data_IF_885895884249
#
_entry.id   IF_885895884249
#
_cell.length_a   1.000
_cell.length_b   1.000
_cell.length_c   1.000
_cell.angle_alpha   90.00
_cell.angle_beta   90.00
_cell.angle_gamma   90.00
#
_symmetry.space_group_name_H-M   'P 1'
#
loop_
_entity.id
_entity.type
_entity.pdbx_description
1 polymer ?
#
# COMPACT_ATOMS: atom_id res chain seq x y z
N UNK A 1 6.87 23.40 19.32
CA UNK A 1 5.82 22.98 17.93
C UNK A 1 4.83 22.70 17.78
N UNK A 2 4.71 23.26 16.75
CA UNK A 2 3.09 23.22 16.33
C UNK A 2 2.29 21.80 15.99
N UNK A 3 1.16 21.49 16.31
CA UNK A 3 0.48 20.29 16.18
C UNK A 3 -0.53 20.20 15.02
N UNK A 4 0.03 19.29 14.72
CA UNK A 4 -0.76 18.71 12.97
C UNK A 4 -2.13 17.77 13.32
N UNK A 5 -3.30 17.95 13.45
CA UNK A 5 -4.32 16.87 13.19
C UNK A 5 -3.89 16.65 11.71
N UNK A 6 -3.74 15.87 11.02
CA UNK A 6 -3.49 14.85 9.99
C UNK A 6 -4.87 14.66 9.47
N UNK A 7 -5.82 15.03 8.73
CA UNK A 7 -7.01 14.22 7.62
C UNK A 7 -6.88 13.95 6.38
N UNK A 8 -7.64 13.12 5.98
CA UNK A 8 -8.12 13.04 4.53
C UNK A 8 -9.50 13.09 4.66
N UNK A 9 -9.69 13.50 3.95
CA UNK A 9 -11.47 14.04 3.57
C UNK A 9 -12.17 14.29 5.27
N UNK A 10 -13.04 13.89 5.80
CA UNK A 10 -13.35 13.92 7.24
C UNK A 10 -12.62 12.93 7.82
N UNK A 11 -11.92 12.17 7.37
CA UNK A 11 -11.10 11.29 8.82
C UNK A 11 -10.30 11.49 9.43
N UNK A 12 -9.66 11.42 10.70
CA UNK A 12 -8.82 11.65 11.32
C UNK A 12 -7.57 10.75 11.33
N UNK A 13 -6.91 11.16 10.48
CA UNK A 13 -5.43 10.17 10.00
C UNK A 13 -4.16 9.73 11.29
N UNK A 14 -3.56 10.75 11.92
CA UNK A 14 -2.90 11.09 13.03
C UNK A 14 -2.64 12.10 13.22
N UNK A 15 -1.77 12.01 14.40
CA UNK A 15 -1.19 13.61 14.98
C UNK A 15 0.35 13.56 14.62
N UNK A 16 0.63 14.63 14.11
CA UNK A 16 2.16 15.08 13.83
C UNK A 16 2.20 16.35 14.47
N UNK A 17 3.67 16.83 15.07
CA UNK A 17 4.51 17.55 15.29
C UNK A 17 5.52 18.30 14.32
N UNK A 18 5.45 19.44 14.54
CA UNK A 18 6.52 20.14 13.69
C UNK A 18 7.05 21.54 14.14
N UNK A 19 8.25 22.15 13.97
CA UNK A 19 8.96 23.14 14.24
C UNK A 19 7.60 24.57 13.52
N UNK A 20 7.81 25.91 13.63
CA UNK A 20 6.56 26.72 13.13
C UNK A 20 7.69 27.11 11.76
N UNK A 21 9.09 27.21 11.91
CA UNK A 21 9.72 27.40 11.19
C UNK A 21 10.32 26.47 9.81
N UNK A 22 9.39 25.14 9.89
CA UNK A 22 9.85 24.41 8.77
C UNK A 22 9.37 24.68 7.33
N UNK A 23 9.87 24.58 6.39
CA UNK A 23 9.10 24.81 5.17
C UNK A 23 8.06 23.59 5.08
N UNK A 24 7.21 24.24 3.76
CA UNK A 24 6.09 23.41 3.93
C UNK A 24 6.49 22.51 2.83
N UNK A 25 7.23 22.73 2.16
CA UNK A 25 7.72 21.61 1.65
C UNK A 25 7.85 20.08 1.88
N UNK A 26 8.98 20.51 2.79
CA UNK A 26 9.43 19.35 3.92
C UNK A 26 8.52 18.91 4.52
N UNK A 27 7.79 19.83 4.94
CA UNK A 27 6.66 19.04 5.87
C UNK A 27 5.33 17.98 5.16
N UNK A 28 4.97 18.74 3.76
CA UNK A 28 4.32 17.93 3.15
C UNK A 28 5.01 16.76 2.42
N UNK A 29 6.25 16.52 2.19
CA UNK A 29 6.80 14.79 1.94
C UNK A 29 6.80 14.36 3.52
N UNK A 30 7.08 15.11 4.74
CA UNK A 30 7.10 14.32 6.04
C UNK A 30 5.70 13.65 6.20
N UNK A 31 4.70 14.20 6.26
CA UNK A 31 3.23 13.84 6.27
C UNK A 31 2.63 13.08 5.20
N UNK A 32 3.25 13.01 3.87
CA UNK A 32 3.06 12.24 3.27
C UNK A 32 4.02 11.08 3.11
N UNK A 33 4.83 11.08 3.87
CA UNK A 33 5.69 9.57 4.62
C UNK A 33 5.48 8.87 5.76
N UNK A 34 4.41 9.55 6.30
CA UNK A 34 3.73 9.05 7.40
C UNK A 34 2.92 8.28 6.83
N UNK A 35 1.80 9.15 6.58
CA UNK A 35 0.87 8.67 5.99
C UNK A 35 0.71 7.43 4.72
N UNK A 36 1.47 7.29 4.03
CA UNK A 36 2.08 6.12 2.81
C UNK A 36 2.59 5.03 3.85
N UNK A 37 3.62 5.29 4.79
CA UNK A 37 3.98 4.19 5.77
C UNK A 37 3.03 3.42 6.57
N UNK A 38 1.79 4.22 7.16
CA UNK A 38 0.62 3.77 8.16
C UNK A 38 0.47 2.75 7.16
N UNK A 39 -0.43 3.51 6.13
CA UNK A 39 -1.23 2.23 4.58
C UNK A 39 -0.10 1.03 4.61
N UNK A 40 0.67 1.26 4.59
CA UNK A 40 1.95 0.32 4.09
C UNK A 40 1.67 -1.15 5.35
N UNK A 41 2.05 -0.49 6.36
CA UNK A 41 1.93 -1.27 7.68
C UNK A 41 0.68 -2.03 7.77
N UNK A 42 -0.30 -1.16 7.25
CA UNK A 42 -1.91 -2.05 7.55
C UNK A 42 -1.65 -2.99 6.42
N UNK A 43 -1.03 -2.90 5.03
CA UNK A 43 -1.59 -3.82 4.26
C UNK A 43 -0.66 -5.11 4.43
N UNK A 44 0.46 -4.84 5.10
CA UNK A 44 1.31 -6.11 5.70
C UNK A 44 0.71 -6.73 6.60
N UNK A 45 0.22 -5.88 7.90
CA UNK A 45 -0.48 -6.65 9.04
C UNK A 45 -1.89 -7.72 8.60
N UNK A 46 -2.42 -6.95 7.25
CA UNK A 46 -3.39 -8.14 6.47
C UNK A 46 -3.37 -9.02 6.39
N UNK A 47 -2.20 -8.73 5.46
CA UNK A 47 -1.44 -10.19 4.40
C UNK A 47 -0.96 -11.10 5.64
N UNK A 48 -0.57 -10.68 6.95
CA UNK A 48 0.16 -11.65 7.92
C UNK A 48 -0.85 -12.14 8.81
N UNK A 49 -1.87 -11.63 8.68
CA UNK A 49 -2.83 -12.34 8.93
C UNK A 49 -3.81 -13.81 8.02
N UNK A 50 -3.22 -13.31 6.78
CA UNK A 50 -3.63 -14.68 5.92
C UNK A 50 -2.59 -15.28 5.87
N UNK A 51 -1.07 -15.12 5.98
CA UNK A 51 0.11 -16.05 6.31
C UNK A 51 -0.22 -16.90 7.52
N UNK A 52 -0.53 -16.12 8.30
CA UNK A 52 -1.08 -17.45 10.20
C UNK A 52 -1.70 -18.07 9.76
N UNK A 53 -2.90 -18.13 9.17
CA UNK A 53 -4.05 -19.09 8.31
C UNK A 53 -4.15 -20.01 7.91
N UNK A 54 -3.49 -19.63 6.62
CA UNK A 54 -3.14 -20.43 5.21
C UNK A 54 -1.79 -20.45 4.92
N UNK A 55 -0.79 -20.02 5.58
CA UNK A 55 0.83 -20.62 4.97
C UNK A 55 1.49 -19.23 3.64
N UNK A 56 2.40 -19.50 2.87
CA UNK A 56 2.84 -19.05 1.96
C UNK A 56 2.22 -18.53 0.88
N UNK A 57 2.26 -18.18 0.14
CA UNK A 57 1.59 -17.52 -1.57
C UNK A 57 2.31 -18.79 -1.97
N UNK A 58 1.37 -19.29 -3.10
CA UNK A 58 1.18 -20.35 -3.92
C UNK A 58 2.30 -19.68 -5.43
N UNK A 59 2.69 -20.33 -6.41
CA UNK A 59 3.54 -19.60 -7.12
C UNK A 59 2.03 -19.34 -7.81
N UNK A 60 2.57 -18.19 -8.71
CA UNK A 60 1.78 -17.38 -9.89
C UNK A 60 0.73 -18.50 -10.50
N UNK A 61 1.53 -19.23 -11.44
CA UNK A 61 1.16 -20.31 -12.52
C UNK A 61 -0.15 -21.14 -11.86
N UNK A 62 0.21 -21.07 -10.44
CA UNK A 62 -0.96 -22.20 -9.58
C UNK A 62 -1.50 -21.83 -8.93
N UNK A 63 -1.51 -20.33 -8.50
CA UNK A 63 -3.09 -19.85 -8.32
C UNK A 63 -4.28 -19.95 -8.49
N UNK A 64 -5.24 -19.91 -8.39
CA UNK A 64 -6.62 -20.28 -8.77
C UNK A 64 -7.34 -21.51 -9.50
N UNK A 65 -6.39 -22.21 -9.63
CA UNK A 65 -6.56 -23.58 -10.16
C UNK A 65 -6.97 -24.22 -8.77
N UNK A 66 -7.69 -25.89 -9.67
CA UNK A 66 -8.42 -26.82 -8.72
C UNK A 66 -6.98 -27.81 -8.70
N UNK A 67 -7.56 -28.31 -7.59
CA UNK A 67 -6.31 -29.53 -7.26
C UNK A 67 -6.51 -30.56 -8.49
N UNK A 68 -7.37 -30.90 -9.17
CA UNK A 68 -6.99 -31.45 -10.11
C UNK A 68 -6.21 -30.83 -11.45
N UNK A 69 -6.16 -29.91 -11.56
CA UNK A 69 -5.73 -28.61 -12.71
C UNK A 69 -4.23 -29.01 -12.64
N UNK A 70 -4.18 -28.69 -11.38
CA UNK A 70 -2.66 -28.55 -10.43
C UNK A 70 -1.68 -30.13 -11.02
N UNK A 71 -2.80 -31.41 -10.64
CA UNK A 71 -2.25 -32.45 -10.78
C UNK A 71 -2.54 -33.06 -12.87
N UNK A 72 -3.11 -32.32 -13.29
CA UNK A 72 -3.00 -32.59 -14.64
C UNK A 72 -2.04 -32.01 -14.82
N UNK A 73 -1.67 -30.89 -15.14
CA UNK A 73 -0.35 -29.78 -15.66
C UNK A 73 0.82 -30.21 -14.57
N UNK A 74 0.97 -31.58 -13.61
CA UNK A 74 2.27 -31.76 -12.37
C UNK A 74 3.02 -30.14 -12.22
N UNK A 75 1.94 -29.62 -12.06
CA UNK A 75 2.22 -27.93 -11.14
C UNK A 75 3.00 -28.60 -9.85
N UNK A 76 4.17 -28.39 -9.34
CA UNK A 76 4.87 -28.14 -8.44
C UNK A 76 5.31 -26.50 -7.82
N UNK A 77 5.12 -27.18 -6.01
CA UNK A 77 5.19 -25.58 -4.84
C UNK A 77 6.61 -25.65 -5.15
N UNK A 78 7.43 -25.32 -5.58
CA UNK A 78 9.34 -25.60 -5.28
C UNK A 78 9.26 -24.91 -4.18
N UNK A 79 8.44 -23.50 -3.60
CA UNK A 79 8.46 -22.79 -2.24
C UNK A 79 8.04 -23.79 -1.18
N UNK A 80 7.17 -24.09 -1.45
CA UNK A 80 5.81 -24.87 0.10
C UNK A 80 7.20 -25.55 0.55
N UNK A 81 7.98 -26.29 -0.02
CA UNK A 81 9.13 -27.32 0.82
C UNK A 81 10.32 -26.28 1.74
N UNK A 82 10.42 -25.21 0.98
CA UNK A 82 11.82 -24.34 1.22
C UNK A 82 11.29 -22.97 2.66
N UNK A 83 9.96 -22.69 2.33
CA UNK A 83 9.70 -21.52 3.45
C UNK A 83 8.50 -22.27 4.16
N UNK A 84 9.24 -23.64 5.33
CA UNK A 84 8.11 -24.22 5.89
C UNK A 84 8.27 -22.91 7.28
N UNK A 85 7.42 -23.11 8.04
CA UNK A 85 6.93 -22.36 9.45
C UNK A 85 8.16 -22.92 10.51
N UNK A 86 8.51 -22.50 11.22
CA UNK A 86 9.18 -22.78 12.61
C UNK A 86 8.28 -23.85 13.76
N UNK A 87 8.98 -24.84 13.31
CA UNK A 87 8.41 -26.12 14.11
C UNK A 87 7.02 -26.75 13.63
N UNK A 88 7.29 -26.67 12.31
CA UNK A 88 5.88 -27.48 11.64
C UNK A 88 5.12 -26.76 10.98
N UNK A 89 4.30 -27.23 9.78
CA UNK A 89 3.24 -26.88 8.92
C UNK A 89 1.99 -27.33 9.63
N UNK A 90 0.74 -26.94 9.91
CA UNK A 90 -0.66 -27.20 9.94
C UNK A 90 -1.77 -27.15 8.61
N UNK A 91 -1.79 -27.90 8.11
CA UNK A 91 -2.30 -27.83 7.09
C UNK A 91 -4.31 -26.81 7.48
N UNK A 92 -4.05 -25.89 6.68
CA UNK A 92 -5.24 -25.57 6.43
C UNK A 92 -5.53 -24.68 5.06
N UNK A 93 -6.54 -25.05 4.36
CA UNK A 93 -6.85 -24.37 3.10
C UNK A 93 -7.28 -23.33 3.17
N UNK A 94 -6.92 -22.50 2.20
CA UNK A 94 -7.14 -21.82 1.41
C UNK A 94 -8.31 -21.49 0.64
N UNK A 95 -9.33 -21.35 0.77
CA UNK A 95 -10.76 -20.94 0.39
C UNK A 95 -10.70 -20.19 -1.00
N UNK A 96 -9.84 -19.28 -0.96
CA UNK A 96 -9.70 -18.57 -2.36
C UNK A 96 -8.53 -18.94 -3.12
N UNK A 97 -7.75 -20.25 -2.70
CA UNK A 97 -6.80 -20.62 -3.39
C UNK A 97 -5.43 -19.87 -3.66
N UNK A 98 -5.04 -19.03 -2.84
CA UNK A 98 -3.87 -17.74 -3.78
C UNK A 98 -2.64 -18.35 -2.43
N UNK A 99 -3.14 -19.32 -1.36
CA UNK A 99 -2.02 -19.57 -0.15
C UNK A 99 -2.30 -21.41 -0.30
N UNK A 100 -0.77 -21.49 0.04
CA UNK A 100 -0.45 -23.36 -0.30
C UNK A 100 -1.32 -23.46 1.01
N UNK A 101 -1.76 -23.67 1.89
CA UNK A 101 -3.10 -24.12 3.33
C UNK A 101 -1.57 -24.41 4.52
N UNK A 102 -0.12 -24.50 4.39
CA UNK A 102 0.63 -24.84 4.89
C UNK A 102 1.03 -23.57 5.84
N UNK A 103 -0.15 -23.32 7.19
CA UNK A 103 -0.14 -22.41 8.12
C UNK A 103 1.01 -22.73 8.87
N UNK A 104 1.43 -22.05 9.40
CA UNK A 104 2.03 -22.10 10.97
C UNK A 104 1.54 -22.63 12.30
N UNK A 105 2.25 -23.71 13.38
CA UNK A 105 1.97 -23.96 14.20
C UNK A 105 0.83 -22.93 14.96
N UNK A 106 0.11 -23.60 16.41
CA UNK A 106 -0.39 -22.02 17.19
C UNK A 106 0.26 -21.29 17.73
N UNK A 107 1.59 -21.42 18.21
CA UNK A 107 2.54 -20.66 19.03
C UNK A 107 3.08 -19.80 18.24
N UNK A 108 3.07 -20.28 17.29
CA UNK A 108 3.76 -19.03 16.21
C UNK A 108 2.90 -18.41 15.07
N UNK A 109 1.63 -18.16 15.04
CA UNK A 109 0.23 -17.61 14.72
C UNK A 109 -0.06 -16.70 15.90
N UNK A 110 0.06 -17.54 17.43
CA UNK A 110 0.42 -16.26 18.43
C UNK A 110 0.99 -15.12 18.01
N UNK A 111 2.38 -15.57 17.67
CA UNK A 111 3.83 -14.43 17.32
C UNK A 111 3.45 -13.48 16.64
N UNK A 112 2.66 -13.97 15.08
CA UNK A 112 2.41 -13.21 14.19
C UNK A 112 0.97 -12.35 14.61
N UNK A 113 0.11 -12.75 15.43
CA UNK A 113 -1.52 -12.14 15.90
C UNK A 113 -0.76 -11.28 16.49
N UNK A 114 -0.12 -11.43 17.37
CA UNK A 114 0.43 -10.57 18.79
C UNK A 114 1.39 -9.21 18.36
N UNK A 115 2.38 -9.46 17.41
CA UNK A 115 2.83 -8.36 16.57
C UNK A 115 1.95 -7.62 15.76
N UNK A 116 1.13 -8.02 14.90
CA UNK A 116 0.62 -7.37 13.95
C UNK A 116 -0.44 -6.27 14.80
N UNK A 117 -0.72 -7.16 15.93
CA UNK A 117 -1.94 -6.01 17.35
C UNK A 117 -0.98 -5.00 17.78
N UNK A 118 0.21 -5.05 17.88
CA UNK A 118 1.04 -4.27 18.82
C UNK A 118 1.28 -3.08 17.34
N UNK A 119 1.79 -3.56 16.19
CA UNK A 119 2.07 -2.61 14.62
C UNK A 119 0.41 -2.00 14.70
N UNK A 120 -0.48 -2.54 14.62
CA UNK A 120 -1.97 -1.87 14.79
C UNK A 120 -1.94 -0.88 15.35
N UNK A 121 -1.83 -0.80 16.68
CA UNK A 121 -1.96 0.09 17.77
C UNK A 121 -1.24 1.10 17.38
N UNK A 122 -0.07 0.81 17.24
CA UNK A 122 1.02 2.13 16.97
C UNK A 122 0.81 2.67 15.65
N UNK A 123 0.29 2.58 14.70
CA UNK A 123 -0.62 2.90 12.92
C UNK A 123 -2.22 3.59 13.66
N UNK A 124 -2.68 2.98 14.74
CA UNK A 124 -4.08 3.20 14.83
C UNK A 124 -4.63 4.81 14.50
N UNK A 125 -5.78 5.33 14.20
CA UNK A 125 -6.69 6.30 14.33
C UNK A 125 -6.80 6.54 15.71
N UNK A 126 -7.10 5.98 16.72
CA UNK A 126 -7.10 5.53 17.82
C UNK A 126 -5.86 6.57 18.91
N UNK A 127 -4.86 6.46 18.38
CA UNK A 127 -3.58 7.44 18.41
C UNK A 127 -3.91 8.97 18.65
N UNK A 128 -4.75 9.18 17.95
CA UNK A 128 -5.52 10.85 17.82
C UNK A 128 -6.14 10.97 18.99
N UNK A 129 -6.91 9.97 19.20
CA UNK A 129 -8.07 10.64 20.59
C UNK A 129 -7.09 10.23 21.67
N UNK A 130 -5.68 9.94 21.57
CA UNK A 130 -4.69 9.62 22.73
C UNK A 130 -3.75 11.13 23.02
N UNK A 131 -3.84 11.32 21.92
CA UNK A 131 -3.31 12.83 21.75
C UNK A 131 -1.47 12.49 21.46
N UNK A 132 -1.67 11.15 20.79
CA UNK A 132 -0.47 10.73 20.57
C UNK A 132 0.43 10.85 18.84
N UNK A 133 1.41 11.71 19.10
CA UNK A 133 1.75 11.75 17.57
C UNK A 133 2.80 10.42 17.25
N UNK A 134 2.53 10.49 15.73
CA UNK A 134 3.15 9.61 14.88
C UNK A 134 4.17 9.86 13.82
N UNK A 135 5.30 9.44 14.22
CA UNK A 135 6.28 9.86 13.41
C UNK A 135 7.17 8.57 12.92
N UNK A 136 8.02 9.05 11.60
CA UNK A 136 8.28 8.11 10.73
C UNK A 136 9.38 7.12 11.43
N UNK A 137 9.62 7.38 12.53
CA UNK A 137 10.36 6.10 13.35
C UNK A 137 9.63 4.99 14.27
N UNK A 138 8.40 5.42 14.60
CA UNK A 138 7.32 4.52 15.06
C UNK A 138 6.76 3.77 13.84
N UNK A 139 6.49 3.99 12.66
CA UNK A 139 6.14 3.43 11.49
C UNK A 139 7.70 2.35 11.22
N UNK A 140 9.02 2.67 11.05
CA UNK A 140 9.56 1.95 10.97
C UNK A 140 9.73 0.94 12.16
N UNK A 141 9.93 1.22 13.28
CA UNK A 141 9.74 0.16 14.41
C UNK A 141 8.89 -0.77 13.53
N UNK A 142 7.47 -0.14 13.62
CA UNK A 142 6.31 -1.20 13.14
C UNK A 142 6.90 -2.25 12.49
N UNK A 143 7.36 -1.04 11.43
CA UNK A 143 7.54 -2.42 10.09
C UNK A 143 9.04 -3.60 10.41
N UNK A 144 9.41 -3.18 11.29
CA UNK A 144 11.00 -4.05 11.73
C UNK A 144 10.31 -5.09 13.16
N UNK A 145 9.45 -4.80 13.62
CA UNK A 145 8.64 -5.51 14.45
C UNK A 145 8.12 -6.64 13.31
N UNK A 146 7.43 -6.24 12.43
CA UNK A 146 6.57 -7.14 11.45
C UNK A 146 7.69 -7.77 10.40
N UNK A 147 8.88 -7.83 9.97
CA UNK A 147 9.79 -8.04 9.74
C UNK A 147 10.47 -9.37 10.83
N UNK A 148 10.65 -8.97 11.97
CA UNK A 148 11.29 -9.75 12.78
C UNK A 148 10.40 -10.95 13.03
N UNK A 149 9.00 -10.70 13.29
CA UNK A 149 7.78 -11.46 13.26
C UNK A 149 8.19 -12.37 12.02
N UNK A 150 7.56 -11.84 10.95
CA UNK A 150 8.05 -13.15 9.92
C UNK A 150 9.28 -14.02 9.53
N UNK A 151 10.23 -13.05 10.53
CA UNK A 151 11.59 -14.13 10.20
C UNK A 151 11.87 -15.17 11.35
N UNK A 152 11.15 -14.58 12.51
CA UNK A 152 11.01 -16.46 13.20
C UNK A 152 10.12 -17.15 13.10
N UNK A 153 8.88 -16.95 12.44
CA UNK A 153 8.01 -17.86 11.87
C UNK A 153 8.57 -18.57 10.37
N UNK A 154 9.38 -17.63 9.49
CA UNK A 154 9.46 -17.95 8.35
C UNK A 154 11.51 -17.99 8.42
N UNK A 155 12.03 -18.50 9.01
CA UNK A 155 13.83 -18.50 9.32
C UNK A 155 14.21 -18.56 7.64
N UNK A 156 13.69 -19.03 6.69
CA UNK A 156 14.25 -19.19 5.36
C UNK A 156 13.35 -18.22 4.18
N UNK A 157 12.81 -17.44 5.28
CA UNK A 157 12.07 -16.44 4.31
C UNK A 157 10.85 -16.53 3.58
N UNK A 158 10.36 -15.98 2.73
CA UNK A 158 9.16 -15.71 2.15
C UNK A 158 9.38 -16.02 1.03
N UNK A 159 8.50 -16.64 0.08
CA UNK A 159 8.71 -16.97 -1.54
C UNK A 159 9.04 -15.08 -2.03
N UNK A 160 9.66 -15.25 -3.24
CA UNK A 160 10.00 -13.68 -3.59
C UNK A 160 9.03 -13.04 -4.48
N UNK A 161 8.01 -13.88 -4.75
CA UNK A 161 6.39 -13.26 -5.45
C UNK A 161 4.97 -12.98 -4.21
N UNK A 162 5.30 -13.04 -3.06
CA UNK A 162 5.17 -13.32 -1.81
C UNK A 162 4.81 -11.30 -1.63
N UNK A 163 3.55 -11.50 -1.00
CA UNK A 163 3.25 -10.07 -1.71
C UNK A 163 3.97 -8.94 0.02
N UNK A 164 4.03 -9.99 1.03
CA UNK A 164 4.27 -9.65 2.52
C UNK A 164 6.13 -9.48 2.14
N UNK A 165 6.65 -10.11 1.58
CA UNK A 165 8.26 -10.19 0.98
C UNK A 165 8.28 -8.72 -0.11
N UNK A 166 7.55 -8.84 -0.47
CA UNK A 166 7.34 -7.54 -1.75
C UNK A 166 7.71 -6.10 -1.33
N UNK A 167 6.23 -5.87 -0.09
CA UNK A 167 6.13 -5.08 0.20
C UNK A 167 7.71 -4.72 1.43
N UNK A 168 8.40 -5.53 1.64
CA UNK A 168 9.66 -5.43 2.64
C UNK A 168 10.91 -5.03 1.93
N UNK A 169 10.64 -5.70 0.10
CA UNK A 169 11.91 -4.98 -0.39
C UNK A 169 10.94 -4.01 -1.59
N UNK A 170 10.05 -2.96 -1.32
CA UNK A 170 9.35 -1.85 -1.65
C UNK A 170 9.68 -2.47 -3.46
N UNK A 171 9.11 -3.27 -3.50
CA UNK A 171 9.04 -3.90 -5.17
C UNK A 171 7.61 -4.19 -5.22
N UNK A 172 6.37 -3.68 -4.23
CA UNK A 172 5.11 -4.07 -4.59
C UNK A 172 4.43 -3.39 -5.81
N UNK A 173 3.56 -4.02 -6.07
CA UNK A 173 2.91 -3.17 -7.65
C UNK A 173 1.46 -3.25 -6.75
N UNK A 174 0.81 -1.59 -6.77
CA UNK A 174 -0.34 -1.30 -6.54
C UNK A 174 -0.85 -0.74 -7.16
N UNK A 175 -0.31 -1.06 -8.53
CA UNK A 175 -1.44 -0.53 -9.73
C UNK A 175 -2.97 -1.45 -9.64
N UNK A 176 -4.04 -0.66 -10.05
CA UNK A 176 -5.61 -1.45 -10.11
C UNK A 176 -6.11 -1.57 -8.70
N UNK A 177 -5.16 -2.05 -7.69
CA UNK A 177 -5.94 -2.08 -6.40
C UNK A 177 -6.36 -0.76 -5.85
N UNK A 178 -7.41 -1.39 -4.81
CA UNK A 178 -7.76 -0.06 -3.34
C UNK A 178 -6.86 0.52 -2.67
N UNK A 179 -5.74 -0.32 -2.45
CA UNK A 179 -4.68 0.10 -2.31
C UNK A 179 -3.89 1.49 -2.87
N UNK A 180 -3.37 1.06 -4.44
CA UNK A 180 -2.89 2.03 -4.99
C UNK A 180 -3.84 3.46 -4.96
N UNK A 181 -4.78 3.64 -5.46
CA UNK A 181 -6.08 4.51 -4.82
C UNK A 181 -5.57 5.61 -3.54
N UNK A 182 -5.33 4.97 -2.49
CA UNK A 182 -5.29 5.38 -1.22
C UNK A 182 -3.48 6.02 -1.31
N UNK A 183 -2.89 5.29 -1.93
CA UNK A 183 -1.24 5.65 -2.03
C UNK A 183 -0.97 7.21 -2.40
N UNK A 184 -0.75 8.37 -1.78
CA UNK A 184 -0.50 9.48 -2.72
C UNK A 184 1.22 9.93 -2.47
N UNK A 185 1.46 10.22 -3.85
CA UNK A 185 3.43 10.85 -4.44
C UNK A 185 3.67 11.50 -3.44
N UNK A 186 4.82 11.62 -3.14
CA UNK A 186 5.54 12.94 -2.21
C UNK A 186 5.43 13.90 -2.97
N UNK A 187 5.59 14.34 -4.37
CA UNK A 187 5.20 15.19 -5.42
C UNK A 187 4.13 16.01 -5.70
N UNK A 188 3.00 15.22 -5.53
CA UNK A 188 1.74 15.34 -5.49
C UNK A 188 0.91 15.62 -4.25
N UNK A 189 1.52 15.26 -3.40
CA UNK A 189 0.81 15.74 -2.07
C UNK A 189 0.39 17.09 -1.65
N UNK A 190 -0.66 17.51 -1.75
CA UNK A 190 -1.53 19.08 -1.26
C UNK A 190 -1.67 18.90 0.55
N UNK A 191 -1.46 20.30 1.22
CA UNK A 191 -1.81 20.26 2.68
C UNK A 191 -2.92 21.44 2.50
N UNK A 192 -3.74 21.03 3.32
CA UNK A 192 -4.94 22.43 2.97
C UNK A 192 -5.41 22.44 4.92
N UNK A 193 -5.61 23.55 5.07
CA UNK A 193 -5.97 24.14 6.66
C UNK A 193 -6.61 25.23 6.26
N UNK A 194 -7.82 25.48 7.30
CA UNK A 194 -9.09 26.34 6.97
C UNK A 194 -9.10 26.85 5.55
N UNK A 195 -9.25 25.62 4.77
CA UNK A 195 -10.23 26.05 3.13
C UNK A 195 -9.00 27.22 2.81
N UNK A 196 -7.39 27.02 2.99
CA UNK A 196 -6.58 27.27 2.07
C UNK A 196 -5.33 26.67 2.19
N UNK A 197 -4.86 26.38 0.36
CA UNK A 197 -3.64 25.14 0.35
C UNK A 197 -2.43 25.82 1.42
N UNK A 198 -1.63 25.28 2.39
CA UNK A 198 -0.78 25.66 2.46
C UNK A 198 0.60 25.06 1.60
N UNK A 199 1.26 26.58 0.69
CA UNK A 199 1.54 26.37 -0.61
C UNK A 199 3.07 26.33 0.18
N UNK A 200 3.74 25.30 -0.72
CA UNK A 200 4.97 24.42 -0.35
C UNK A 200 6.18 24.84 -0.63
N UNK A 201 6.54 26.22 -1.08
CA UNK A 201 7.22 27.56 -1.35
C UNK A 201 7.45 28.44 0.18
N UNK A 202 6.34 28.49 1.14
CA UNK A 202 6.47 29.08 1.63
C UNK A 202 6.69 27.97 3.54
N UNK A 203 6.34 28.41 4.64
CA UNK A 203 7.18 28.54 6.36
C UNK A 203 5.62 28.23 6.99
N UNK A 204 5.54 27.00 7.44
CA UNK A 204 4.53 26.75 8.52
C UNK A 204 4.51 28.25 8.87
N UNK A 205 5.55 28.72 9.82
CA UNK A 205 4.79 30.03 10.71
C UNK A 205 4.14 31.42 9.89
N UNK A 206 3.93 31.33 8.30
CA UNK A 206 3.48 31.97 7.47
C UNK A 206 2.01 32.01 7.75
N UNK A 207 1.21 30.65 8.38
CA UNK A 207 0.19 30.62 8.49
C UNK A 207 -0.52 30.60 9.69
N UNK A 208 0.46 30.22 10.52
CA UNK A 208 -0.06 29.71 11.82
C UNK A 208 0.47 30.79 12.73
N UNK A 209 1.08 31.44 12.52
CA UNK A 209 2.04 32.80 12.70
C UNK A 209 2.99 32.44 14.06
N UNK A 210 3.88 32.83 14.91
CA UNK A 210 5.60 32.35 15.50
C UNK A 210 4.80 31.41 16.78
N UNK A 211 3.65 31.19 16.90
CA UNK A 211 3.28 30.38 17.93
C UNK A 211 3.08 29.07 17.95
N UNK A 212 4.32 28.49 18.80
CA UNK A 212 4.46 27.13 18.75
C UNK A 212 3.82 26.03 19.55
N UNK A 213 2.33 26.92 20.90
CA UNK A 213 1.86 25.70 21.35
C UNK A 213 0.22 25.82 20.16
N UNK A 214 0.25 25.94 18.65
CA UNK A 214 -0.78 25.98 17.86
C UNK A 214 -1.22 24.73 17.59
N UNK A 215 -2.66 24.03 17.57
CA UNK A 215 -2.96 23.02 17.40
C UNK A 215 -3.65 23.29 15.51
N UNK A 216 -3.29 22.58 14.53
CA UNK A 216 -4.11 23.00 13.12
C UNK A 216 -4.43 21.63 12.49
N UNK A 217 -5.66 21.77 11.79
CA UNK A 217 -6.19 20.13 11.28
C UNK A 217 -5.94 20.44 9.54
N UNK A 218 -4.60 19.69 9.42
CA UNK A 218 -3.99 19.61 7.67
C UNK A 218 -5.22 18.82 7.10
N UNK A 219 -5.58 18.83 5.94
CA UNK A 219 -6.20 17.98 5.39
C UNK A 219 -5.17 17.85 4.09
N UNK A 220 -4.90 16.38 4.09
CA UNK A 220 -3.82 16.03 2.87
C UNK A 220 -4.72 15.17 2.16
N UNK A 221 -4.47 16.02 0.36
CA UNK A 221 -4.96 15.59 -0.50
C UNK A 221 -3.82 15.45 -1.79
N UNK A 222 -4.54 13.88 -2.49
CA UNK A 222 -3.77 14.24 -3.85
C UNK A 222 -3.90 15.06 -5.04
N UNK A 223 -2.66 16.31 -5.57
CA UNK A 223 -3.54 16.70 -6.52
C UNK A 223 -4.00 16.05 -7.44
N UNK A 224 -4.88 16.78 -7.93
CA UNK A 224 -5.92 16.64 -8.76
C UNK A 224 -5.21 16.93 -10.17
N UNK A 225 -5.05 16.40 -11.32
CA UNK A 225 -4.59 16.37 -12.81
C UNK A 225 -5.77 17.40 -12.99
N UNK A 226 -5.48 18.68 -13.32
CA UNK A 226 -6.74 19.27 -13.81
C UNK A 226 -7.12 18.69 -15.28
N UNK A 227 -8.16 17.49 -15.18
CA UNK A 227 -8.41 17.34 -17.04
C UNK A 227 -8.63 18.82 -17.83
N UNK A 228 -7.72 18.51 -18.49
CA UNK A 228 -7.78 19.50 -19.20
C UNK A 228 -9.06 18.68 -20.46
N UNK A 229 -10.33 20.04 -20.47
CA UNK A 229 -11.61 19.35 -21.19
C UNK A 229 -11.88 18.65 -22.31
N UNK A 230 -10.21 19.06 -23.00
CA UNK A 230 -10.10 18.71 -24.37
C UNK A 230 -9.08 17.28 -24.52
N UNK A 231 -8.92 16.42 -23.71
CA UNK A 231 -8.49 15.49 -23.07
C UNK A 231 -9.72 14.24 -23.90
N UNK A 232 -10.78 14.84 -24.06
CA UNK A 232 -11.67 13.75 -24.96
C UNK A 232 -11.54 14.03 -26.50
N UNK A 233 -11.00 15.12 -26.55
CA UNK A 233 -11.08 15.89 -28.36
C UNK A 233 -9.71 15.45 -29.00
N UNK A 234 -8.78 15.05 -28.08
CA UNK A 234 -7.30 14.46 -28.28
C UNK A 234 -6.87 13.00 -28.37
N UNK A 235 -7.90 12.24 -28.03
CA UNK A 235 -7.84 11.11 -27.38
C UNK A 235 -7.98 10.62 -28.96
N UNK A 236 -7.48 9.19 -29.00
CA UNK A 236 -7.19 8.57 -30.14
C UNK A 236 -8.54 7.62 -31.16
N UNK A 237 -9.62 7.37 -30.00
CA UNK A 237 -11.19 7.18 -30.28
C UNK A 237 -11.56 8.55 -31.01
N UNK A 238 -11.44 9.94 -30.67
CA UNK A 238 -12.17 10.88 -31.37
C UNK A 238 -11.23 11.30 -32.81
N UNK A 239 -10.09 10.57 -33.23
CA UNK A 239 -9.91 10.88 -34.30
C UNK A 239 -10.20 9.88 -35.83
N UNK A 240 -11.26 10.93 -36.30
CA UNK A 240 -11.95 10.32 -37.15
C UNK A 240 -10.82 10.33 -38.54
N UNK A 241 -9.74 10.19 -38.75
CA UNK A 241 -9.09 9.63 -39.78
C UNK A 241 -8.20 8.31 -39.30
N UNK A 242 -8.17 8.00 -38.26
CA UNK A 242 -7.77 6.95 -37.95
C UNK A 242 -8.09 5.59 -38.69
N UNK A 243 -9.42 5.67 -39.07
CA UNK A 243 -9.29 4.28 -39.99
C UNK A 243 -8.92 4.41 -41.02
N UNK A 244 -9.32 5.67 -41.75
CA UNK A 244 -8.45 5.90 -43.15
C UNK A 244 -7.18 5.98 -43.25
N UNK A 245 -6.59 5.61 -42.66
CA UNK A 245 -4.98 5.58 -42.06
C UNK A 245 -4.76 4.04 -41.91
N UNK A 246 -5.38 3.61 -40.91
CA UNK A 246 -5.53 1.97 -41.34
C UNK A 246 -5.72 0.80 -42.78
N UNK A 247 -6.42 1.72 -43.44
CA UNK A 247 -6.37 1.30 -44.83
C UNK A 247 -6.03 1.84 -45.78
N UNK A 248 -5.12 2.71 -45.66
CA UNK A 248 -3.85 3.45 -46.49
C UNK A 248 -2.81 2.08 -46.79
N UNK A 249 -2.69 1.89 -47.94
CA UNK A 249 -2.48 0.23 -48.49
C UNK A 249 -2.74 -0.76 -48.57
N UNK A 250 -4.08 -1.00 -48.41
CA UNK A 250 -4.65 -2.22 -48.25
C UNK A 250 -5.55 -2.27 -50.16
N UNK A 251 -4.17 -3.08 -50.98
CA UNK A 251 -4.92 -3.64 -51.68
C UNK A 251 -4.83 -4.87 -51.93
N UNK A 252 -6.37 -5.63 -52.44
CA UNK A 252 -6.75 -6.50 -52.68
C UNK A 252 -7.12 -7.18 -51.42
N UNK A 253 -8.25 -6.48 -51.05
CA UNK A 253 -9.98 -6.54 -50.39
C UNK A 253 -10.77 -7.76 -50.91
N UNK A 254 -10.85 -9.17 -51.04
CA UNK A 254 -11.38 -9.69 -51.74
C UNK A 254 -13.21 -10.19 -50.73
N UNK A 255 -14.14 -9.57 -51.10
CA UNK A 255 -15.56 -9.34 -51.21
C UNK A 255 -16.39 -10.50 -51.33
N UNK A 256 -16.09 -11.80 -52.21
CA UNK A 256 -16.68 -12.99 -52.03
C UNK A 256 -16.30 -14.66 -51.44
N UNK A 257 -17.20 -15.03 -51.04
CA UNK A 257 -16.52 -16.39 -50.22
C UNK A 257 -16.50 -16.94 -51.42
N UNK A 258 -15.31 -17.81 -51.30
CA UNK A 258 -14.73 -18.87 -52.09
C UNK A 258 -15.64 -19.99 -52.15
#
# INVERSE_FOLDING_TARGET
MVLLHVKRGDESQFLLQAPGSIELEELTVQVARVYNGRLKVQRLCSEMEELAEHGVFLPPNMQGLTDDQIEELKLKDEWGEKCVPSGGAVFKKDDIGRRNGQAPNEKMKQVLRKTIEEAKAIISKKQVEAGVCVTMEMVKDALDQLRGAVMIVYPMGLPPYDPIRMEFENKEDLSGTQAGLNVIKESEAQLWWAAKELRRTKKLSDYVGKNEKTKIIAKIQQRLEENDDDACLNSPWADNTALKRHFHGVKDIKWRPR
#
